data_IF_326771552685
#
_entry.id   IF_326771552685
#
_cell.length_a   1.000
_cell.length_b   1.000
_cell.length_c   1.000
_cell.angle_alpha   90.00
_cell.angle_beta   90.00
_cell.angle_gamma   90.00
#
_symmetry.space_group_name_H-M   'P 1'
#
loop_
_entity.id
_entity.type
_entity.pdbx_description
1 polymer ?
#
# COMPACT_ATOMS: atom_id res chain seq x y z
N UNK A 1 -12.29 2.29 -4.77
CA UNK A 1 -11.81 3.57 -5.00
C UNK A 1 -12.31 3.99 -6.04
N UNK A 2 -12.32 3.52 -7.39
CA UNK A 2 -12.62 4.36 -8.22
C UNK A 2 -13.82 4.63 -8.67
N UNK A 3 -14.52 3.72 -8.43
CA UNK A 3 -15.99 3.57 -8.58
C UNK A 3 -16.74 4.21 -7.27
N UNK A 4 -15.99 4.81 -6.41
CA UNK A 4 -16.29 5.55 -5.15
C UNK A 4 -15.97 7.08 -4.64
N UNK A 5 -14.99 7.30 -6.23
CA UNK A 5 -14.85 8.66 -6.74
C UNK A 5 -15.40 9.23 -7.96
N UNK A 6 -16.17 8.64 -8.74
CA UNK A 6 -16.52 9.29 -10.03
C UNK A 6 -16.94 10.47 -9.95
N UNK A 7 -17.64 11.18 -9.28
CA UNK A 7 -18.36 12.84 -8.36
C UNK A 7 -16.54 13.83 -8.55
N UNK A 8 -15.47 13.01 -8.68
CA UNK A 8 -14.33 13.68 -8.25
C UNK A 8 -13.37 13.97 -9.55
N UNK A 9 -12.50 15.28 -10.09
CA UNK A 9 -12.27 15.50 -10.57
C UNK A 9 -10.82 14.57 -10.79
N UNK A 10 -10.25 14.10 -12.39
CA UNK A 10 -9.87 13.14 -12.66
C UNK A 10 -8.19 12.87 -12.36
N UNK A 11 -7.74 13.97 -11.57
CA UNK A 11 -6.41 14.12 -10.28
C UNK A 11 -6.83 13.38 -8.94
N UNK A 12 -8.03 14.13 -8.21
CA UNK A 12 -8.67 13.46 -7.26
C UNK A 12 -9.10 11.91 -7.22
N UNK A 13 -9.54 11.78 -8.00
CA UNK A 13 -10.25 10.33 -8.34
C UNK A 13 -8.98 9.01 -8.50
N UNK A 14 -7.80 9.48 -9.39
CA UNK A 14 -6.38 9.07 -9.22
C UNK A 14 -6.22 8.82 -7.57
N UNK A 15 -5.97 9.91 -6.55
CA UNK A 15 -5.43 10.25 -5.20
C UNK A 15 -6.16 9.20 -4.19
N UNK A 16 -7.38 8.61 -4.79
CA UNK A 16 -8.30 8.03 -4.06
C UNK A 16 -8.46 6.82 -4.15
N UNK A 17 -7.73 6.43 -5.46
CA UNK A 17 -7.42 5.08 -6.22
C UNK A 17 -6.32 4.42 -5.43
N UNK A 18 -5.70 5.38 -5.94
CA UNK A 18 -4.47 5.08 -5.15
C UNK A 18 -4.08 4.44 -3.57
N UNK A 19 -4.80 5.62 -3.09
CA UNK A 19 -5.02 5.89 -1.46
C UNK A 19 -5.98 4.12 -0.87
N UNK A 20 -7.01 4.25 -1.55
CA UNK A 20 -7.96 3.26 -1.22
C UNK A 20 -7.13 1.75 -1.29
N UNK A 21 -6.57 1.56 -2.69
CA UNK A 21 -6.22 0.49 -3.57
C UNK A 21 -4.62 0.36 -3.25
N UNK A 22 -4.31 0.92 -2.84
CA UNK A 22 -2.68 0.12 -2.07
C UNK A 22 -2.11 0.56 -0.49
N UNK A 23 -2.11 -0.48 0.05
CA UNK A 23 -2.31 -0.56 1.34
C UNK A 23 -1.10 -1.26 2.34
N UNK A 24 -0.13 -0.68 3.29
CA UNK A 24 0.85 -1.00 3.65
C UNK A 24 0.83 -1.95 4.45
N UNK A 25 1.03 -3.22 3.81
CA UNK A 25 1.25 -4.75 3.88
C UNK A 25 2.49 -4.84 4.40
N UNK A 26 3.36 -4.52 3.69
CA UNK A 26 5.21 -4.83 3.69
C UNK A 26 4.84 -3.94 5.49
N UNK A 27 5.27 -3.01 5.49
CA UNK A 27 5.81 -2.34 6.46
C UNK A 27 5.02 -2.28 8.24
N UNK A 28 3.73 -2.69 7.66
CA UNK A 28 2.63 -2.65 9.29
C UNK A 28 2.19 -3.78 9.31
N UNK A 29 1.59 -4.78 7.85
CA UNK A 29 1.24 -5.47 8.29
C UNK A 29 1.55 -6.94 8.48
N UNK A 30 2.87 -7.31 7.94
CA UNK A 30 4.11 -8.07 8.10
C UNK A 30 4.10 -8.36 9.55
N UNK A 31 5.06 -7.36 9.89
CA UNK A 31 5.01 -6.89 11.87
C UNK A 31 4.06 -7.17 12.74
N UNK A 32 2.61 -6.89 12.16
CA UNK A 32 1.51 -7.48 13.04
C UNK A 32 1.06 -8.52 12.54
N UNK A 33 1.25 -9.28 11.63
CA UNK A 33 0.91 -10.86 11.59
C UNK A 33 2.04 -12.00 12.04
N UNK A 34 2.72 -11.74 11.92
CA UNK A 34 3.86 -12.15 12.86
C UNK A 34 3.72 -12.27 14.47
N UNK A 35 3.36 -10.92 14.91
CA UNK A 35 3.04 -10.54 16.48
C UNK A 35 1.70 -11.84 16.87
N UNK A 36 0.59 -11.70 15.85
CA UNK A 36 -0.90 -11.83 16.36
C UNK A 36 -0.72 -13.46 15.64
N UNK A 37 -0.05 -13.90 14.96
CA UNK A 37 -0.05 -15.38 14.53
C UNK A 37 1.10 -16.36 14.42
N UNK A 38 2.45 -15.39 14.95
CA UNK A 38 3.79 -16.29 14.63
C UNK A 38 4.58 -16.40 13.74
N UNK A 39 5.13 -16.98 13.23
CA UNK A 39 5.73 -17.54 12.26
C UNK A 39 4.78 -17.98 11.04
N UNK A 40 3.30 -18.57 10.93
CA UNK A 40 2.58 -18.74 9.91
C UNK A 40 2.03 -17.42 9.62
N UNK A 41 1.88 -16.62 10.34
CA UNK A 41 1.31 -14.87 9.86
C UNK A 41 2.80 -14.33 9.22
N UNK A 42 3.82 -14.41 9.59
CA UNK A 42 4.67 -13.81 8.91
C UNK A 42 4.83 -14.80 7.49
N UNK A 43 4.72 -15.40 7.63
CA UNK A 43 4.91 -16.83 6.28
C UNK A 43 3.88 -16.24 5.03
N UNK A 44 2.41 -16.30 5.78
CA UNK A 44 1.21 -15.91 4.53
C UNK A 44 1.43 -14.44 4.41
N UNK A 45 2.00 -13.29 5.63
CA UNK A 45 1.45 -11.89 5.07
C UNK A 45 2.68 -11.41 4.47
N UNK A 46 3.76 -12.26 3.96
CA UNK A 46 4.80 -11.87 3.15
C UNK A 46 4.51 -12.02 1.70
N UNK A 47 3.63 -13.39 1.79
CA UNK A 47 3.27 -14.32 0.72
C UNK A 47 1.80 -13.23 -0.25
N UNK A 48 1.02 -12.54 1.10
CA UNK A 48 -0.47 -11.39 0.44
C UNK A 48 0.80 -10.14 -0.05
N UNK A 49 1.87 -9.89 1.01
CA UNK A 49 2.69 -8.76 0.52
C UNK A 49 3.02 -8.56 -1.18
N UNK A 50 3.70 -9.95 -0.99
CA UNK A 50 4.30 -10.05 -2.46
C UNK A 50 3.61 -9.77 -3.46
N UNK A 51 1.83 -10.61 -3.74
CA UNK A 51 1.11 -10.69 -4.55
C UNK A 51 0.34 -9.22 -4.78
N UNK A 52 -0.01 -8.90 -3.19
CA UNK A 52 -0.21 -6.90 -3.38
C UNK A 52 0.86 -6.37 -4.21
N UNK A 53 2.17 -6.08 -4.08
CA UNK A 53 3.27 -5.35 -4.45
C UNK A 53 3.03 -5.43 -6.16
N UNK A 54 3.09 -7.06 -6.69
CA UNK A 54 2.76 -6.90 -7.87
C UNK A 54 1.94 -6.57 -8.53
N UNK A 55 0.47 -6.23 -7.99
CA UNK A 55 -0.81 -6.29 -8.16
C UNK A 55 -0.74 -4.51 -8.32
N UNK A 56 -0.03 -3.67 -6.61
CA UNK A 56 0.21 -2.51 -6.36
C UNK A 56 1.07 -1.99 -7.71
N UNK A 57 2.18 -2.13 -7.85
CA UNK A 57 3.26 -2.06 -8.59
C UNK A 57 2.78 -1.57 -10.23
N UNK A 58 1.55 -2.51 -10.68
CA UNK A 58 1.26 -2.71 -11.97
C UNK A 58 0.10 -1.53 -12.00
N UNK A 59 -0.94 -1.90 -11.02
CA UNK A 59 -1.97 -1.08 -10.81
C UNK A 59 -2.18 0.34 -10.48
N UNK A 60 -1.09 0.64 -9.74
CA UNK A 60 -0.91 1.45 -8.84
C UNK A 60 -0.52 2.53 -9.68
N UNK A 61 0.76 2.31 -10.43
CA UNK A 61 1.48 3.28 -11.29
C UNK A 61 0.46 3.53 -12.52
N UNK A 62 -0.15 2.92 -13.25
CA UNK A 62 -1.26 2.84 -14.18
C UNK A 62 -2.50 3.80 -13.42
N UNK A 63 -2.76 3.90 -12.48
CA UNK A 63 -4.07 4.66 -11.47
C UNK A 63 -3.15 5.90 -11.34
N UNK A 64 -2.05 6.76 -10.55
CA UNK A 64 -1.13 7.57 -10.27
C UNK A 64 -1.04 8.29 -11.93
N UNK A 65 -0.40 7.76 -13.08
CA UNK A 65 -0.64 8.45 -14.34
C UNK A 65 -1.58 8.38 -15.15
N UNK A 66 -3.11 7.81 -15.03
CA UNK A 66 -4.36 8.21 -15.44
C UNK A 66 -4.67 9.84 -15.23
N UNK A 67 -4.34 10.32 -14.55
CA UNK A 67 -4.55 11.95 -14.09
C UNK A 67 -4.04 12.62 -15.07
N UNK A 68 -3.23 12.45 -15.93
CA UNK A 68 -2.32 12.96 -17.29
C UNK A 68 -2.31 12.52 -18.55
N UNK A 69 -2.01 11.02 -18.53
CA UNK A 69 -2.10 10.33 -19.83
C UNK A 69 -2.74 8.99 -19.94
N UNK A 70 -2.72 8.96 -21.34
CA UNK A 70 -3.95 7.67 -21.90
C UNK A 70 -2.87 6.31 -21.29
N UNK A 71 -4.25 5.55 -20.94
CA UNK A 71 -4.03 3.95 -20.06
C UNK A 71 -2.73 3.27 -20.78
N UNK A 72 -2.75 3.71 -22.53
CA UNK A 72 -0.91 2.74 -22.72
C UNK A 72 0.11 3.67 -22.87
N UNK A 73 0.28 5.00 -21.98
CA UNK A 73 1.04 5.69 -21.92
C UNK A 73 1.45 5.33 -20.22
N UNK A 74 0.36 5.07 -19.81
CA UNK A 74 0.01 4.64 -18.32
C UNK A 74 1.02 3.11 -17.73
N UNK A 75 0.90 2.13 -18.70
CA UNK A 75 1.50 1.00 -18.82
C UNK A 75 2.46 1.42 -19.29
N UNK A 76 3.36 2.18 -20.30
CA UNK A 76 4.65 2.14 -20.76
C UNK A 76 5.34 2.84 -19.60
N UNK A 77 5.07 3.91 -19.07
CA UNK A 77 5.28 4.57 -17.49
C UNK A 77 5.53 3.92 -16.07
N UNK A 78 4.23 2.64 -15.94
CA UNK A 78 5.08 1.42 -15.18
C UNK A 78 6.20 0.81 -15.58
N UNK A 79 6.56 0.36 -16.80
CA UNK A 79 7.57 -0.28 -17.21
C UNK A 79 8.75 0.80 -17.29
N UNK A 80 8.88 2.18 -16.72
CA UNK A 80 9.87 2.62 -15.80
C UNK A 80 9.93 2.42 -14.52
N UNK A 81 9.19 1.95 -13.98
CA UNK A 81 9.47 1.59 -12.30
C UNK A 81 10.42 0.59 -12.27
N UNK A 82 11.42 0.56 -11.56
CA UNK A 82 12.57 -0.16 -11.30
C UNK A 82 12.02 -1.60 -10.19
N UNK A 83 10.75 -1.15 -9.58
CA UNK A 83 10.52 -1.75 -8.60
C UNK A 83 10.18 -3.77 -9.53
N UNK A 84 9.52 -3.54 -10.24
CA UNK A 84 9.29 -4.97 -10.82
C UNK A 84 10.62 -5.43 -11.52
N UNK A 85 11.74 -4.85 -12.29
CA UNK A 85 12.81 -5.22 -12.72
C UNK A 85 13.34 -5.46 -11.44
N UNK A 86 13.77 -4.69 -10.18
CA UNK A 86 14.65 -5.33 -8.99
C UNK A 86 13.88 -6.53 -8.35
N UNK A 87 12.42 -6.96 -8.37
CA UNK A 87 12.40 -7.92 -7.60
C UNK A 87 12.10 -9.22 -8.61
N UNK A 88 11.97 -9.02 -9.76
CA UNK A 88 12.68 -10.32 -10.71
C UNK A 88 14.18 -10.38 -10.56
N UNK A 89 14.83 -9.56 -11.14
CA UNK A 89 16.25 -9.72 -10.43
C UNK A 89 17.36 -10.56 -9.19
N UNK A 90 16.23 -10.13 -7.95
CA UNK A 90 17.04 -10.33 -6.93
C UNK A 90 16.01 -12.07 -6.77
N UNK A 91 15.02 -12.39 -7.35
CA UNK A 91 14.38 -13.58 -7.36
C UNK A 91 15.47 -14.46 -8.32
N UNK A 92 15.64 -14.06 -9.40
CA UNK A 92 16.85 -14.74 -10.07
C UNK A 92 18.09 -14.78 -9.04
N UNK A 93 18.60 -13.62 -8.67
CA UNK A 93 19.81 -14.17 -7.99
C UNK A 93 19.89 -14.92 -6.82
N UNK A 94 18.37 -15.02 -6.07
CA UNK A 94 18.22 -16.23 -4.89
C UNK A 94 18.17 -17.80 -5.98
N UNK A 95 17.36 -17.60 -7.15
CA UNK A 95 17.38 -18.92 -7.51
C UNK A 95 18.82 -19.91 -8.30
N UNK A 96 19.66 -18.94 -8.76
CA UNK A 96 20.71 -19.03 -9.38
C UNK A 96 21.91 -19.12 -8.54
N UNK A 97 21.54 -18.45 -7.31
CA UNK A 97 22.61 -18.26 -5.92
C UNK A 97 23.90 -17.39 -5.98
N UNK A 98 23.60 -16.44 -7.00
CA UNK A 98 24.61 -15.33 -7.28
C UNK A 98 24.92 -14.52 -6.48
N UNK A 99 26.21 -14.14 -6.14
CA UNK A 99 26.27 -13.53 -4.65
C UNK A 99 26.89 -12.11 -5.20
N UNK A 100 25.81 -11.36 -5.00
CA UNK A 100 26.38 -9.99 -5.07
C UNK A 100 28.02 -9.73 -4.59
N UNK A 101 28.42 -8.92 -4.62
CA UNK A 101 30.24 -8.68 -4.06
C UNK A 101 29.70 -7.44 -2.95
N UNK A 102 30.53 -7.58 -1.91
CA UNK A 102 29.89 -7.48 -0.33
C UNK A 102 29.72 -5.91 -0.05
N UNK A 103 30.63 -5.45 -1.12
CA UNK A 103 30.00 -3.68 -1.19
C UNK A 103 28.84 -3.10 -1.85
N UNK A 104 28.04 -4.02 -2.43
CA UNK A 104 27.26 -3.38 -3.79
C UNK A 104 25.89 -4.18 -3.02
N UNK A 105 25.86 -5.03 -2.32
CA UNK A 105 24.84 -5.35 -1.17
C UNK A 105 24.83 -4.68 -0.51
N UNK A 106 26.13 -4.58 0.80
CA UNK A 106 25.54 -3.23 1.53
C UNK A 106 25.26 -1.88 1.00
N UNK A 107 25.65 -1.49 -0.04
CA UNK A 107 24.70 0.03 -0.64
C UNK A 107 23.50 -0.40 -0.74
N UNK A 108 23.55 -1.58 -1.08
CA UNK A 108 21.68 -1.22 -1.31
C UNK A 108 20.77 -1.60 -0.40
N UNK A 109 21.77 -2.53 0.53
CA UNK A 109 21.06 -2.74 1.88
C UNK A 109 20.94 -0.94 2.86
N UNK A 110 22.04 -0.30 2.61
CA UNK A 110 21.74 1.09 3.34
C UNK A 110 21.01 1.92 2.53
N UNK A 111 20.67 1.94 1.14
CA UNK A 111 19.89 2.52 0.61
C UNK A 111 18.24 2.23 1.13
N UNK A 112 18.24 0.68 1.26
CA UNK A 112 16.50 -0.04 1.55
C UNK A 112 16.48 0.77 2.50
N UNK A 113 17.13 0.34 3.57
CA UNK A 113 16.68 1.06 5.59
C UNK A 113 16.38 2.09 5.00
N UNK A 114 17.74 3.11 4.70
CA UNK A 114 16.98 4.76 4.39
C UNK A 114 15.71 5.20 3.62
N UNK A 115 15.25 4.49 2.96
CA UNK A 115 13.90 4.46 2.60
C UNK A 115 12.68 4.77 2.81
N UNK A 116 12.27 3.92 3.82
CA UNK A 116 11.11 4.31 4.94
C UNK A 116 11.02 5.87 5.76
N UNK A 117 12.62 5.59 6.18
CA UNK A 117 12.54 7.09 7.15
C UNK A 117 12.30 8.48 5.64
N UNK A 118 13.09 8.14 4.68
CA UNK A 118 13.13 9.52 3.83
C UNK A 118 11.39 9.31 3.13
N UNK A 119 10.60 8.71 2.95
CA UNK A 119 9.39 8.41 2.25
C UNK A 119 8.24 9.21 3.91
N UNK A 120 8.73 8.72 5.16
CA UNK A 120 8.16 9.68 6.07
C UNK A 120 8.78 11.10 6.45
N UNK A 121 9.60 11.24 5.73
CA UNK A 121 10.09 13.03 5.94
C UNK A 121 9.46 13.61 4.54
N UNK A 122 8.99 13.13 3.21
CA UNK A 122 8.13 13.56 2.37
C UNK A 122 7.03 13.74 2.65
N UNK A 123 6.18 12.06 3.68
CA UNK A 123 5.34 12.20 3.69
C UNK A 123 4.81 13.59 4.69
N UNK A 124 5.97 14.17 5.78
CA UNK A 124 5.74 15.07 6.51
C UNK A 124 6.08 16.39 5.75
N UNK A 125 6.85 16.54 5.15
CA UNK A 125 6.87 17.85 4.22
C UNK A 125 5.12 17.70 3.65
N UNK A 126 4.85 17.04 2.78
CA UNK A 126 3.69 17.14 2.37
C UNK A 126 2.24 17.67 3.45
N UNK A 127 1.94 17.49 4.30
CA UNK A 127 1.63 17.59 5.32
C UNK A 127 1.66 18.86 5.79
N UNK A 128 3.03 19.55 5.87
CA UNK A 128 2.60 21.12 6.12
C UNK A 128 1.46 22.11 6.02
N UNK A 129 1.57 21.66 4.29
CA UNK A 129 0.54 22.56 3.80
C UNK A 129 -0.61 21.86 3.29
N UNK A 130 -1.30 20.89 3.82
CA UNK A 130 -2.58 20.21 3.74
C UNK A 130 -3.53 20.57 4.05
N UNK A 131 -4.45 21.38 2.97
CA UNK A 131 -5.90 22.14 3.49
C UNK A 131 -6.73 20.84 4.10
N UNK A 132 -6.70 20.81 5.51
CA UNK A 132 -7.24 20.01 6.18
C UNK A 132 -8.62 19.95 6.28
N UNK A 133 -9.28 21.17 5.82
CA UNK A 133 -10.55 21.43 6.30
C UNK A 133 -11.59 21.49 5.16
N UNK A 134 -10.85 22.18 4.08
CA UNK A 134 -11.76 22.34 2.28
C UNK A 134 -11.90 20.64 2.10
N UNK A 135 -11.30 19.81 2.66
CA UNK A 135 -11.42 18.31 2.06
C UNK A 135 -11.99 17.16 2.91
N UNK A 136 -12.35 17.39 4.26
CA UNK A 136 -12.45 16.36 5.32
C UNK A 136 -13.36 15.28 4.11
N UNK A 137 -14.23 15.72 3.71
CA UNK A 137 -15.18 14.52 3.25
C UNK A 137 -14.94 13.38 2.36
N UNK A 138 -13.96 13.70 1.39
CA UNK A 138 -13.24 12.87 0.49
C UNK A 138 -12.00 11.76 1.21
N UNK A 139 -11.33 12.96 2.45
CA UNK A 139 -10.30 12.10 3.40
C UNK A 139 -11.08 11.01 4.40
N UNK A 140 -12.54 11.54 4.91
CA UNK A 140 -13.08 10.60 5.90
C UNK A 140 -13.82 9.27 4.77
N UNK A 141 -14.20 9.55 3.65
CA UNK A 141 -14.78 8.43 2.66
C UNK A 141 -13.28 7.75 2.35
N UNK A 142 -12.11 7.68 1.77
CA UNK A 142 -11.16 7.46 1.68
C UNK A 142 -10.81 6.64 2.49
N UNK A 143 -10.79 6.63 3.77
CA UNK A 143 -10.04 6.03 5.16
C UNK A 143 -11.18 5.13 5.49
N UNK A 144 -12.57 5.54 5.68
CA UNK A 144 -13.43 4.05 5.60
C UNK A 144 -13.30 3.38 4.69
N UNK A 145 -13.95 3.53 3.79
CA UNK A 145 -14.14 2.75 2.51
C UNK A 145 -12.35 1.97 2.54
N UNK A 146 -11.50 2.05 2.92
CA UNK A 146 -10.20 1.30 3.27
C UNK A 146 -9.87 0.24 4.65
N UNK A 147 -10.30 1.50 5.81
CA UNK A 147 -10.40 0.33 7.08
C UNK A 147 -11.43 -0.48 7.13
N UNK A 148 -12.67 -0.08 6.72
CA UNK A 148 -13.81 -0.67 6.81
C UNK A 148 -13.77 -1.60 5.54
N UNK A 149 -14.25 -1.19 4.18
CA UNK A 149 -14.72 -1.62 3.47
C UNK A 149 -13.25 -3.22 2.68
N UNK A 150 -12.45 -2.64 2.93
CA UNK A 150 -11.22 -3.58 2.91
C UNK A 150 -11.41 -5.04 3.76
N UNK A 151 -11.45 -5.19 4.91
CA UNK A 151 -11.54 -6.27 5.56
C UNK A 151 -13.19 -6.85 5.49
N UNK A 152 -14.30 -6.25 5.73
CA UNK A 152 -15.68 -6.94 5.21
C UNK A 152 -15.38 -7.42 3.71
N UNK A 153 -14.84 -6.84 2.85
CA UNK A 153 -14.79 -7.25 1.81
C UNK A 153 -13.63 -8.58 1.41
N UNK A 154 -12.73 -8.82 1.92
CA UNK A 154 -11.67 -9.61 2.41
C UNK A 154 -12.34 -11.06 3.24
N UNK A 155 -13.28 -10.52 4.67
CA UNK A 155 -13.94 -11.37 5.40
C UNK A 155 -15.24 -12.36 4.19
N UNK A 156 -15.94 -11.22 3.86
CA UNK A 156 -16.78 -11.84 2.84
C UNK A 156 -16.23 -12.96 1.59
N UNK A 157 -14.80 -12.58 0.79
CA UNK A 157 -14.69 -13.93 0.04
C UNK A 157 -13.87 -14.97 0.88
N UNK A 158 -13.09 -14.75 1.84
CA UNK A 158 -12.71 -15.70 2.60
C UNK A 158 -14.15 -16.87 3.12
N UNK A 159 -15.06 -16.12 3.24
CA UNK A 159 -16.64 -17.12 3.58
C UNK A 159 -16.70 -17.77 2.53
N UNK A 160 -17.09 -17.19 1.22
CA UNK A 160 -17.34 -17.56 0.07
C UNK A 160 -16.53 -18.80 -0.23
N UNK A 161 -14.84 -18.33 -0.09
CA UNK A 161 -14.35 -19.15 -0.92
C UNK A 161 -13.92 -20.64 0.18
N UNK A 162 -14.60 -20.50 1.09
CA UNK A 162 -14.19 -21.73 2.07
C UNK A 162 -12.85 -21.51 3.07
N UNK A 163 -12.30 -20.40 3.08
CA UNK A 163 -10.98 -19.92 4.14
C UNK A 163 -11.31 -19.84 5.08
N UNK A 164 -10.53 -20.94 6.16
CA UNK A 164 -10.73 -20.82 7.80
C UNK A 164 -9.57 -20.62 8.19
N UNK A 165 -9.74 -20.27 9.24
CA UNK A 165 -8.43 -20.75 10.75
C UNK A 165 -7.19 -19.08 10.07
N UNK A 166 -6.07 -19.62 10.62
CA UNK A 166 -4.91 -18.19 10.11
C UNK A 166 -4.93 -17.99 9.06
N UNK A 167 -5.14 -18.67 8.50
CA UNK A 167 -4.97 -17.95 6.87
C UNK A 167 -6.22 -16.90 6.16
N UNK A 168 -7.06 -17.23 6.73
CA UNK A 168 -8.30 -16.08 6.62
C UNK A 168 -8.08 -15.35 7.64
N UNK A 169 -7.45 -15.50 8.93
CA UNK A 169 -7.50 -14.03 9.90
C UNK A 169 -6.46 -13.17 9.21
N UNK A 170 -5.05 -13.63 8.67
CA UNK A 170 -3.79 -13.12 7.90
C UNK A 170 -4.60 -12.08 6.50
N UNK A 171 -5.42 -12.72 5.82
CA UNK A 171 -5.91 -12.49 4.99
C UNK A 171 -6.80 -11.14 5.22
N UNK A 172 -7.98 -10.79 6.23
CA UNK A 172 -8.42 -9.87 6.78
C UNK A 172 -7.68 -9.16 7.07
N UNK A 173 -7.03 -9.20 8.34
CA UNK A 173 -5.81 -8.32 8.94
C UNK A 173 -5.07 -7.41 7.69
N UNK A 174 -4.45 -8.33 6.75
CA UNK A 174 -3.82 -7.55 6.09
C UNK A 174 -4.77 -6.89 5.13
N UNK A 175 -5.60 -7.10 4.62
CA UNK A 175 -6.64 -6.16 4.33
C UNK A 175 -7.73 -4.98 4.92
N UNK A 176 -7.12 -5.18 6.33
CA UNK A 176 -7.34 -3.56 7.59
C UNK A 176 -6.03 -2.90 7.49
N UNK A 177 -5.05 -3.54 7.29
CA UNK A 177 -4.27 -2.38 6.76
C UNK A 177 -4.09 -0.97 6.19
N UNK A 178 -3.43 0.33 7.18
CA UNK A 178 -3.96 1.47 6.47
C UNK A 178 -3.48 1.77 5.27
N UNK A 179 -3.34 2.95 4.79
CA UNK A 179 -2.95 3.33 3.11
C UNK A 179 -1.38 3.18 3.12
N UNK A 180 -0.88 2.83 2.25
CA UNK A 180 1.23 2.64 2.03
C UNK A 180 1.23 3.98 1.88
N UNK A 181 2.63 4.04 2.59
CA UNK A 181 3.77 5.28 2.56
C UNK A 181 3.82 5.60 1.46
N UNK A 182 4.44 4.80 0.43
CA UNK A 182 4.98 4.70 -1.17
C UNK A 182 3.86 5.62 -1.95
N UNK A 183 2.49 5.50 -1.65
CA UNK A 183 1.47 6.26 -2.38
C UNK A 183 2.07 7.61 -1.92
N UNK A 184 2.59 7.99 -0.75
CA UNK A 184 2.93 9.60 -1.40
C UNK A 184 4.08 9.83 -2.22
N UNK A 185 5.16 8.93 -2.61
CA UNK A 185 6.00 8.94 -3.66
C UNK A 185 5.21 9.24 -4.97
N UNK A 186 4.56 8.46 -4.50
CA UNK A 186 3.70 7.89 -6.42
C UNK A 186 3.21 9.01 -6.41
N UNK A 187 2.22 9.78 -5.34
CA UNK A 187 1.65 11.06 -5.81
C UNK A 187 2.54 12.33 -5.78
N UNK A 188 3.77 12.45 -5.18
CA UNK A 188 4.71 13.46 -6.23
C UNK A 188 5.27 13.24 -6.81
N UNK A 189 5.65 12.41 -7.54
CA UNK A 189 6.31 11.79 -8.74
C UNK A 189 5.40 12.20 -9.95
N UNK A 190 4.24 11.78 -9.61
CA UNK A 190 2.96 12.23 -10.75
C UNK A 190 2.41 13.28 -10.19
N UNK A 191 2.36 13.95 -9.49
CA UNK A 191 1.60 14.94 -9.34
C UNK A 191 0.20 14.97 -8.88
N UNK A 192 -0.04 13.88 -8.33
CA UNK A 192 -1.43 13.36 -7.53
C UNK A 192 -1.93 13.81 -6.77
N UNK A 193 -2.38 15.05 -6.54
CA UNK A 193 -3.04 15.62 -5.18
C UNK A 193 -2.03 15.12 -4.01
N UNK A 194 -0.62 15.11 -4.28
CA UNK A 194 0.55 14.94 -3.00
C UNK A 194 -0.30 14.77 -1.79
N UNK A 195 -0.30 16.26 -1.49
CA UNK A 195 -1.49 16.44 -0.14
C UNK A 195 -2.19 16.28 -0.02
N UNK A 196 -3.43 16.06 -0.60
CA UNK A 196 -4.46 15.16 -0.37
C UNK A 196 -4.11 13.30 0.23
N UNK A 197 -3.36 13.17 -0.39
CA UNK A 197 -2.59 11.43 -0.57
C UNK A 197 -2.12 11.33 1.06
N UNK A 198 -1.05 12.21 0.85
CA UNK A 198 -0.73 12.92 2.43
C UNK A 198 -1.46 12.74 3.62
N UNK A 199 -2.84 13.31 3.76
CA UNK A 199 -3.48 13.35 3.99
C UNK A 199 -4.24 12.50 4.57
N UNK A 200 -4.90 11.38 4.12
CA UNK A 200 -5.46 9.85 4.10
C UNK A 200 -4.10 9.23 4.48
N UNK A 201 -3.29 9.40 4.09
CA UNK A 201 -2.19 8.59 5.01
C UNK A 201 -2.20 8.68 6.30
N UNK A 202 -2.02 9.62 7.12
CA UNK A 202 -1.63 10.55 7.99
C UNK A 202 -2.71 9.80 8.80
N UNK A 203 -4.48 10.35 8.54
CA UNK A 203 -5.74 9.80 8.75
C UNK A 203 -5.74 8.29 9.39
N UNK A 204 -5.49 7.86 7.99
CA UNK A 204 -5.54 6.34 8.00
C UNK A 204 -4.98 5.47 8.97
N UNK A 205 -3.74 5.53 9.28
CA UNK A 205 -2.76 5.60 9.94
C UNK A 205 -2.94 5.72 11.89
N UNK A 206 -3.75 7.14 11.84
CA UNK A 206 -3.98 7.22 13.09
C UNK A 206 -5.30 6.61 13.43
N UNK A 207 -6.14 6.13 12.37
CA UNK A 207 -7.78 5.44 12.57
C UNK A 207 -6.90 4.16 12.49
N UNK A 208 -6.20 3.44 12.30
CA UNK A 208 -5.47 1.89 12.16
C UNK A 208 -5.34 1.94 13.47
N UNK A 209 -4.80 2.49 14.37
CA UNK A 209 -4.73 1.99 15.52
C UNK A 209 -5.82 1.80 16.50
N UNK A 210 -6.82 1.88 16.32
CA UNK A 210 -8.42 1.79 16.83
C UNK A 210 -8.92 0.80 15.85
N UNK A 211 -8.89 0.78 14.70
CA UNK A 211 -9.52 -0.16 13.80
C UNK A 211 -8.53 -1.44 13.84
N UNK A 212 -7.59 -1.65 13.79
CA UNK A 212 -6.47 -2.71 13.98
C UNK A 212 -7.19 -3.59 14.94
N UNK A 213 -6.70 -2.70 16.41
CA UNK A 213 -7.26 -3.48 17.92
C UNK A 213 -8.59 -3.84 17.61
N UNK A 214 -9.74 -3.20 16.98
CA UNK A 214 -10.84 -4.19 16.93
C UNK A 214 -10.68 -5.00 16.02
N UNK A 215 -10.10 -5.08 14.78
CA UNK A 215 -10.27 -6.55 13.29
C UNK A 215 -9.49 -7.47 14.66
N UNK A 216 -8.24 -7.15 15.18
CA UNK A 216 -7.51 -8.22 16.02
C UNK A 216 -8.44 -9.09 17.18
N UNK A 217 -9.08 -8.17 17.62
CA UNK A 217 -10.06 -8.48 18.87
C UNK A 217 -10.93 -9.49 18.09
N UNK A 218 -11.71 -9.58 17.04
CA UNK A 218 -12.47 -10.37 16.38
C UNK A 218 -11.70 -11.18 16.05
N UNK A 219 -10.48 -11.40 15.57
CA UNK A 219 -9.54 -12.61 14.80
C UNK A 219 -8.90 -13.73 15.72
N UNK A 220 -9.05 -13.16 16.61
CA UNK A 220 -7.94 -13.76 18.18
C UNK A 220 -8.71 -15.03 18.90
#
# INVERSE_FOLDING_TARGET
GWLASFDQPRNRRAAFTLTSGISNNGNMGIPISYFAFGDAGLALGSIYYVINSFLGNTLGVVVASSGKTPIMGALRQSLRVPVLYAAILGALCNRTGVVLPAGVFRAVDLLANAAIPGMLILLGMQLRHAPIRERQFIIFRSVGIRLLGGPVLAALLCLILGVAGVNRNVIILQAAMPTAVMTAVLATEYDTAPRLVATVIFFSTLVSMVTLSLVLWFLL
#
